data_IF_231129323053
#
_entry.id   IF_231129323053
#
_cell.length_a   1.000
_cell.length_b   1.000
_cell.length_c   1.000
_cell.angle_alpha   90.00
_cell.angle_beta   90.00
_cell.angle_gamma   90.00
#
_symmetry.space_group_name_H-M   'P 1'
#
loop_
_entity.id
_entity.type
_entity.pdbx_description
1 polymer ?
#
# COMPACT_ATOMS: atom_id res chain seq x y z
N UNK A 1 -15.88 -5.46 14.18
CA UNK A 1 -16.32 -5.64 12.66
C UNK A 1 -15.90 -4.36 11.62
N UNK A 2 -16.76 -3.12 11.94
CA UNK A 2 -16.31 -1.73 11.04
C UNK A 2 -15.12 -1.41 10.94
N UNK A 3 -14.40 -1.18 12.39
CA UNK A 3 -13.18 -0.48 12.09
C UNK A 3 -12.41 -1.76 11.13
N UNK A 4 -12.32 -3.15 11.33
CA UNK A 4 -11.70 -3.86 10.57
C UNK A 4 -11.90 -3.32 8.67
N UNK A 5 -12.93 -3.16 8.72
CA UNK A 5 -13.85 -3.04 7.19
C UNK A 5 -13.41 -1.93 6.79
N UNK A 6 -13.37 -0.88 7.46
CA UNK A 6 -13.11 0.73 7.05
C UNK A 6 -11.44 0.49 6.84
N UNK A 7 -10.73 0.13 7.60
CA UNK A 7 -9.13 -0.32 7.46
C UNK A 7 -9.11 -1.14 5.83
N UNK A 8 -9.83 -2.21 5.56
CA UNK A 8 -9.57 -3.27 4.62
C UNK A 8 -9.80 -2.30 3.06
N UNK A 9 -11.13 -1.06 3.23
CA UNK A 9 -11.50 -0.59 2.45
C UNK A 9 -10.68 0.77 1.91
N UNK A 10 -9.93 1.45 2.96
CA UNK A 10 -8.63 1.79 2.73
C UNK A 10 -7.39 1.50 2.28
N UNK A 11 -7.45 0.41 2.41
CA UNK A 11 -6.31 -0.20 2.10
C UNK A 11 -6.42 -1.19 0.59
N UNK A 12 -7.70 -1.38 0.26
CA UNK A 12 -8.29 -1.38 -1.10
C UNK A 12 -7.60 -0.39 -2.28
N UNK A 13 -8.50 0.72 -1.94
CA UNK A 13 -8.26 2.46 -2.58
C UNK A 13 -7.03 1.89 -2.75
N UNK A 14 -6.17 2.20 -1.68
CA UNK A 14 -4.38 2.54 -1.92
C UNK A 14 -4.26 1.62 -2.79
N UNK A 15 -4.24 0.40 -2.86
CA UNK A 15 -3.39 -0.92 -4.14
C UNK A 15 -4.24 -0.56 -5.39
N UNK A 16 -5.29 -0.11 -5.32
CA UNK A 16 -6.06 -0.01 -6.87
C UNK A 16 -5.30 1.60 -7.18
N UNK A 17 -5.02 2.74 -6.45
CA UNK A 17 -4.71 3.88 -7.05
C UNK A 17 -3.55 3.80 -7.41
N UNK A 18 -2.86 2.62 -7.02
CA UNK A 18 -1.10 2.98 -7.13
C UNK A 18 -0.97 1.87 -8.23
N UNK A 19 -1.40 0.80 -8.80
CA UNK A 19 -1.85 -0.02 -9.92
C UNK A 19 -2.58 0.33 -10.84
N UNK A 20 -3.37 1.41 -11.07
CA UNK A 20 -4.08 2.24 -12.09
C UNK A 20 -2.51 3.25 -12.72
N UNK A 21 -2.44 4.38 -11.45
CA UNK A 21 -1.23 5.25 -11.63
C UNK A 21 -0.11 4.29 -12.03
N UNK A 22 0.40 3.51 -11.62
CA UNK A 22 2.00 3.10 -12.09
C UNK A 22 1.74 2.84 -13.87
N UNK A 23 0.03 1.75 -14.01
CA UNK A 23 0.09 1.35 -15.23
C UNK A 23 -0.44 2.11 -16.29
N UNK A 24 -0.93 3.46 -15.87
CA UNK A 24 -1.27 4.63 -16.78
C UNK A 24 0.35 5.10 -17.32
N UNK A 25 1.13 5.47 -16.35
CA UNK A 25 2.22 5.69 -16.44
C UNK A 25 3.38 5.20 -17.15
N UNK A 26 3.51 3.98 -16.89
CA UNK A 26 4.32 2.95 -18.25
C UNK A 26 3.61 3.03 -19.35
N UNK A 27 2.69 2.44 -19.56
CA UNK A 27 1.61 1.88 -20.73
C UNK A 27 0.86 3.18 -21.31
N UNK A 28 0.30 4.06 -20.78
CA UNK A 28 -0.53 5.37 -21.42
C UNK A 28 -1.42 4.95 -20.90
N UNK A 29 -2.80 5.50 -21.89
CA UNK A 29 -4.07 5.02 -21.79
C UNK A 29 -4.89 4.71 -23.64
N UNK A 30 -4.61 3.29 -23.26
CA UNK A 30 -5.16 2.80 -24.89
C UNK A 30 -6.53 1.18 -23.54
N UNK A 31 -7.23 0.94 -24.52
CA UNK A 31 -8.09 -0.55 -23.91
C UNK A 31 -7.76 -1.31 -23.69
N UNK A 32 -6.08 -1.81 -24.55
CA UNK A 32 -5.77 -2.97 -24.36
C UNK A 32 -4.81 -2.80 -22.98
N UNK A 33 -4.70 -1.28 -22.18
CA UNK A 33 -3.84 -1.35 -21.00
C UNK A 33 -5.00 -1.24 -19.58
N UNK A 34 -5.98 -0.92 -20.26
CA UNK A 34 -6.92 -1.18 -19.52
C UNK A 34 -7.41 -2.75 -19.10
N UNK A 35 -7.34 -3.73 -19.77
CA UNK A 35 -7.77 -5.11 -19.41
C UNK A 35 -6.33 -5.74 -18.66
N UNK A 36 -5.40 -5.09 -19.02
CA UNK A 36 -3.57 -5.11 -18.49
C UNK A 36 -3.66 -5.04 -16.59
N UNK A 37 -4.54 -3.80 -16.68
CA UNK A 37 -4.94 -3.18 -14.99
C UNK A 37 -5.80 -3.73 -14.22
N UNK A 38 -7.12 -4.84 -15.03
CA UNK A 38 -7.74 -5.32 -14.32
C UNK A 38 -7.30 -6.69 -14.14
N UNK A 39 -6.03 -7.26 -14.52
CA UNK A 39 -5.44 -8.29 -14.93
C UNK A 39 -4.60 -7.91 -13.61
N UNK A 40 -3.65 -7.73 -13.55
CA UNK A 40 -3.01 -6.83 -12.66
C UNK A 40 -3.25 -6.61 -11.13
N UNK A 41 -4.30 -6.10 -11.20
CA UNK A 41 -5.38 -5.80 -9.96
C UNK A 41 -6.23 -6.97 -9.33
N UNK A 42 -6.50 -7.96 -10.35
CA UNK A 42 -6.77 -9.57 -9.76
C UNK A 42 -5.77 -10.10 -8.83
N UNK A 43 -4.37 -9.96 -9.48
CA UNK A 43 -3.10 -10.13 -8.63
C UNK A 43 -2.86 -10.10 -7.44
N UNK A 44 -2.70 -8.56 -7.94
CA UNK A 44 -2.36 -7.55 -6.87
C UNK A 44 -2.76 -7.41 -5.63
N UNK A 45 -3.99 -7.23 -5.73
CA UNK A 45 -4.76 -7.23 -4.81
C UNK A 45 -4.66 -8.60 -3.36
N UNK A 46 -4.93 -9.70 -3.80
CA UNK A 46 -4.62 -10.63 -2.95
C UNK A 46 -3.51 -10.28 -2.18
N UNK A 47 -2.04 -10.76 -3.40
CA UNK A 47 -0.51 -10.65 -3.13
C UNK A 47 -0.55 -9.23 -2.12
N UNK A 48 -0.91 -8.14 -2.05
CA UNK A 48 -0.89 -7.11 -1.43
C UNK A 48 -1.52 -7.28 0.23
N UNK A 49 -2.68 -8.28 0.29
CA UNK A 49 -3.68 -8.28 1.53
C UNK A 49 -3.07 -9.43 2.43
N UNK A 50 -2.51 -10.41 1.52
CA UNK A 50 -1.71 -11.68 2.28
C UNK A 50 -0.32 -10.78 2.53
N UNK A 51 0.20 -10.24 1.72
CA UNK A 51 1.69 -9.23 2.47
C UNK A 51 1.25 -8.66 3.84
N UNK A 52 0.38 -7.79 3.72
CA UNK A 52 0.27 -6.93 4.81
C UNK A 52 -0.41 -7.76 5.82
N UNK A 53 -1.26 -8.53 6.16
CA UNK A 53 -1.72 -9.22 7.10
C UNK A 53 -0.86 -10.67 7.74
N UNK A 54 -0.23 -11.12 6.71
CA UNK A 54 0.57 -12.36 7.43
C UNK A 54 2.29 -11.83 7.65
N UNK A 55 2.87 -10.79 6.92
CA UNK A 55 4.25 -10.31 6.78
C UNK A 55 4.05 -9.12 7.63
N UNK A 56 3.41 -8.34 6.79
CA UNK A 56 3.91 -6.63 7.43
C UNK A 56 3.17 -6.27 8.80
N UNK A 57 2.15 -6.09 8.80
CA UNK A 57 1.54 -5.84 10.28
C UNK A 57 2.52 -6.55 11.58
N UNK A 58 2.55 -8.08 11.12
CA UNK A 58 3.01 -8.89 12.48
C UNK A 58 4.62 -8.10 12.76
N UNK A 59 5.16 -8.07 12.00
CA UNK A 59 6.73 -7.42 11.85
C UNK A 59 6.86 -5.82 12.05
N UNK A 60 5.54 -5.19 11.96
CA UNK A 60 6.07 -3.60 12.59
C UNK A 60 5.78 -3.66 14.09
N UNK A 61 4.28 -4.54 14.43
CA UNK A 61 4.10 -4.59 15.85
C UNK A 61 5.09 -5.53 16.60
N UNK A 62 5.82 -5.95 16.10
CA UNK A 62 6.94 -6.83 16.90
C UNK A 62 8.33 -5.67 16.72
N UNK A 63 8.26 -5.04 16.21
CA UNK A 63 9.26 -4.21 16.15
C UNK A 63 8.93 -2.90 16.89
N UNK A 64 7.82 -2.67 16.83
CA UNK A 64 7.01 -1.71 17.88
C UNK A 64 7.46 -2.14 18.99
N UNK A 65 6.66 -2.92 19.25
CA UNK A 65 6.44 -3.86 21.36
C UNK A 65 8.42 -3.49 21.62
N UNK A 66 9.18 -4.19 20.92
CA UNK A 66 10.36 -4.54 21.07
C UNK A 66 11.34 -2.93 21.57
N UNK A 67 11.13 -2.19 20.33
CA UNK A 67 12.33 -0.91 20.53
C UNK A 67 11.47 0.27 20.53
N UNK A 68 10.13 0.83 20.38
CA UNK A 68 9.48 1.89 20.11
C UNK A 68 8.79 1.88 21.25
N UNK A 69 8.40 0.84 22.72
CA UNK A 69 7.64 1.33 23.59
C UNK A 69 8.23 2.94 24.23
N UNK A 70 9.18 3.47 24.17
CA UNK A 70 9.41 4.75 25.31
C UNK A 70 9.54 6.07 24.07
N UNK A 71 8.42 5.62 22.91
CA UNK A 71 8.47 6.90 22.04
C UNK A 71 6.84 7.41 22.54
N UNK A 72 6.40 8.43 22.45
CA UNK A 72 5.54 9.17 22.76
C UNK A 72 4.19 8.23 21.50
N UNK A 73 3.51 7.98 22.14
CA UNK A 73 2.51 7.43 21.62
C UNK A 73 1.55 7.90 19.61
N UNK A 74 1.24 9.24 20.51
CA UNK A 74 1.21 9.80 19.23
C UNK A 74 2.02 10.29 17.98
N UNK A 75 3.26 10.26 18.25
CA UNK A 75 4.38 10.26 17.27
C UNK A 75 4.20 8.50 16.50
N UNK A 76 4.47 8.11 17.42
CA UNK A 76 4.73 6.21 17.32
C UNK A 76 3.25 6.27 16.00
N UNK A 77 1.76 6.46 16.40
CA UNK A 77 0.85 6.12 15.36
C UNK A 77 0.60 6.87 14.24
N UNK A 78 1.21 8.07 14.30
CA UNK A 78 0.92 8.97 13.16
C UNK A 78 2.47 8.68 12.28
N UNK A 79 3.44 8.63 13.02
CA UNK A 79 4.74 8.96 12.00
C UNK A 79 5.92 7.44 11.61
N UNK A 80 5.69 7.26 13.04
CA UNK A 80 6.73 5.70 12.72
C UNK A 80 6.11 4.18 12.45
N UNK A 81 5.15 4.14 12.85
CA UNK A 81 4.32 3.56 12.14
C UNK A 81 3.95 3.16 10.61
N UNK A 82 3.27 4.38 10.04
CA UNK A 82 3.50 4.32 8.70
C UNK A 82 5.11 4.09 8.01
N UNK A 83 6.08 4.84 8.68
CA UNK A 83 7.44 4.56 8.39
C UNK A 83 7.85 3.36 8.35
N UNK A 84 7.28 2.53 9.11
CA UNK A 84 8.02 1.15 9.16
C UNK A 84 7.34 0.04 8.19
N UNK A 85 6.15 0.18 8.08
CA UNK A 85 5.62 -0.01 6.75
C UNK A 85 6.11 0.32 5.55
N UNK A 86 6.57 1.76 4.93
CA UNK A 86 7.11 1.70 4.10
C UNK A 86 8.47 1.37 3.96
N UNK A 87 9.14 1.32 5.19
CA UNK A 87 10.35 0.64 4.55
C UNK A 87 10.58 -0.52 4.35
N UNK A 88 9.36 -1.77 5.02
CA UNK A 88 8.91 -2.89 5.10
C UNK A 88 8.44 -3.41 3.50
N UNK A 89 7.87 -2.70 3.06
CA UNK A 89 6.95 -3.09 1.82
C UNK A 89 8.22 -2.48 0.54
N UNK A 90 8.57 -1.49 1.26
CA UNK A 90 9.78 -0.74 -0.54
C UNK A 90 10.51 -1.98 -0.42
N UNK A 91 11.46 -2.18 0.61
CA UNK A 91 12.30 -3.55 0.61
C UNK A 91 11.78 -4.58 0.35
N UNK A 92 11.08 -5.42 0.51
CA UNK A 92 10.21 -6.49 0.02
C UNK A 92 10.66 -6.76 -1.52
N UNK A 93 9.46 -4.93 -2.13
CA UNK A 93 9.55 -4.71 -3.37
C UNK A 93 11.16 -4.73 -4.26
N UNK A 94 11.39 -4.16 -3.83
CA UNK A 94 13.36 -3.85 -4.49
C UNK A 94 14.14 -5.64 -4.07
N UNK A 95 13.46 -6.12 -3.34
CA UNK A 95 14.06 -7.55 -2.89
C UNK A 95 14.01 -8.49 -4.08
N UNK A 96 12.44 -8.46 -4.21
CA UNK A 96 11.79 -9.37 -5.24
C UNK A 96 12.32 -8.76 -6.86
N UNK A 97 12.23 -7.43 -7.20
CA UNK A 97 12.33 -6.85 -8.72
C UNK A 97 14.00 -6.92 -8.52
N UNK A 98 14.94 -7.41 -7.68
CA UNK A 98 16.27 -7.46 -7.63
C UNK A 98 16.28 -9.40 -8.17
N UNK A 99 15.87 -10.06 -7.25
CA UNK A 99 15.86 -11.66 -7.64
C UNK A 99 15.22 -11.73 -8.99
N UNK A 100 14.08 -11.20 -9.60
CA UNK A 100 13.39 -11.67 -10.80
C UNK A 100 14.41 -10.58 -11.99
N UNK A 101 15.08 -10.01 -12.02
CA UNK A 101 16.00 -9.28 -12.74
C UNK A 101 17.31 -10.13 -12.93
N UNK A 102 17.53 -10.74 -11.91
CA UNK A 102 18.78 -12.22 -11.93
C UNK A 102 17.97 -12.81 -12.44
N UNK A 103 16.63 -13.42 -12.39
CA UNK A 103 16.72 -14.48 -13.52
C UNK A 103 16.28 -14.50 -14.85
N UNK A 104 15.90 -13.13 -15.19
CA UNK A 104 16.00 -12.81 -16.50
C UNK A 104 14.56 -13.01 -17.37
N UNK A 105 13.30 -13.86 -16.81
CA UNK A 105 12.25 -14.55 -17.10
C UNK A 105 11.11 -13.64 -17.26
N UNK A 106 11.15 -12.38 -16.61
CA UNK A 106 9.79 -11.76 -16.48
C UNK A 106 10.45 -10.24 -16.18
N UNK A 107 10.64 -9.72 -17.49
CA UNK A 107 10.72 -7.95 -17.69
C UNK A 107 9.83 -7.19 -17.63
N UNK A 108 8.43 -7.89 -17.75
CA UNK A 108 7.74 -6.73 -17.54
C UNK A 108 7.00 -7.04 -15.98
N UNK A 109 7.44 -7.85 -15.36
CA UNK A 109 7.03 -7.76 -13.85
C UNK A 109 8.06 -6.98 -13.10
N UNK A 110 9.62 -7.01 -13.54
CA UNK A 110 10.50 -6.37 -13.23
C UNK A 110 10.58 -4.35 -13.22
N UNK A 111 10.05 -4.84 -14.60
CA UNK A 111 9.55 -3.09 -14.94
C UNK A 111 8.56 -2.40 -14.17
N UNK A 112 7.57 -3.45 -13.52
CA UNK A 112 6.63 -2.64 -13.08
C UNK A 112 7.16 -2.84 -11.77
N UNK A 113 7.51 -4.11 -11.00
CA UNK A 113 7.96 -3.51 -9.82
C UNK A 113 9.14 -2.93 -9.13
N UNK A 114 10.03 -2.28 -10.07
CA UNK A 114 10.91 -1.06 -10.21
C UNK A 114 10.16 0.25 -10.27
N UNK A 115 9.07 0.40 -10.90
CA UNK A 115 8.31 1.68 -11.04
C UNK A 115 7.73 1.51 -9.84
N UNK A 116 7.02 0.52 -8.78
CA UNK A 116 6.54 0.75 -7.58
C UNK A 116 7.12 0.62 -6.61
N UNK A 117 8.60 0.60 -6.44
CA UNK A 117 9.54 0.72 -5.56
C UNK A 117 9.61 2.72 -5.05
N UNK A 118 9.54 2.86 -6.39
CA UNK A 118 9.95 4.81 -6.48
C UNK A 118 8.58 5.12 -6.49
N UNK A 119 7.34 4.34 -6.42
CA UNK A 119 6.03 5.06 -6.31
C UNK A 119 5.71 5.07 -5.04
N UNK A 120 6.45 4.19 -4.14
CA UNK A 120 6.18 3.73 -2.24
C UNK A 120 6.61 4.86 -1.82
N UNK A 121 8.19 4.94 -2.15
CA UNK A 121 8.54 6.60 -1.78
C UNK A 121 7.95 7.68 -1.74
N UNK A 122 6.82 8.39 -2.76
CA UNK A 122 6.26 9.50 -3.15
C UNK A 122 4.72 9.36 -2.77
N UNK A 123 3.93 8.25 -3.06
CA UNK A 123 2.69 8.02 -2.92
C UNK A 123 2.26 7.26 -1.42
N UNK A 124 3.27 6.50 -0.84
CA UNK A 124 2.80 5.86 0.90
C UNK A 124 3.00 7.71 1.41
N UNK A 125 3.95 8.31 1.56
CA UNK A 125 3.84 9.84 2.09
C UNK A 125 2.41 10.47 2.19
N UNK A 126 2.24 10.93 1.12
CA UNK A 126 0.40 10.62 0.14
C UNK A 126 -0.49 10.40 0.80
N UNK A 127 -0.75 8.84 0.77
CA UNK A 127 -1.69 8.55 1.12
C UNK A 127 -1.79 8.54 2.92
N UNK A 128 -0.38 8.03 3.51
CA UNK A 128 -0.80 8.49 4.84
C UNK A 128 -1.18 9.76 5.10
N UNK A 129 -0.78 11.02 5.24
CA UNK A 129 -0.86 12.31 5.13
C UNK A 129 -2.05 12.76 4.58
N UNK A 130 -2.65 12.25 3.71
CA UNK A 130 -3.89 13.10 3.02
C UNK A 130 -5.00 12.53 2.92
N UNK A 131 -4.54 11.00 2.12
CA UNK A 131 -5.89 10.19 1.55
C UNK A 131 -6.45 9.55 2.94
N UNK A 132 -5.25 9.00 3.68
CA UNK A 132 -5.96 7.66 5.15
C UNK A 132 -7.01 9.15 5.80
N UNK A 133 -6.25 10.42 6.15
CA UNK A 133 -6.67 11.49 7.01
C UNK A 133 -8.45 11.31 5.93
N UNK A 134 -8.22 12.06 4.75
CA UNK A 134 -9.34 12.46 4.09
C UNK A 134 -11.02 11.10 4.36
N UNK A 135 -10.16 9.87 4.20
CA UNK A 135 -11.30 9.05 4.51
C UNK A 135 -11.78 8.77 5.90
N UNK A 136 -11.14 9.23 6.83
CA UNK A 136 -11.44 9.25 7.63
C UNK A 136 -12.60 10.12 8.03
N UNK A 137 -12.12 11.61 8.03
CA UNK A 137 -13.29 12.41 7.55
C UNK A 137 -14.79 12.22 7.42
N UNK A 138 -14.33 11.61 5.84
CA UNK A 138 -15.33 10.95 4.92
C UNK A 138 -16.71 10.10 5.91
N UNK A 139 -16.18 9.06 6.48
CA UNK A 139 -16.45 7.52 7.25
C UNK A 139 -17.01 8.94 8.80
N UNK A 140 -16.53 9.40 8.96
CA UNK A 140 -16.68 10.27 10.23
C UNK A 140 -18.33 10.71 9.84
N UNK A 141 -18.21 11.89 9.27
CA UNK A 141 -19.02 12.58 8.12
C UNK A 141 -20.53 11.56 7.97
N UNK A 142 -20.26 10.36 7.38
CA UNK A 142 -21.32 9.81 7.25
C UNK A 142 -21.62 8.51 8.17
N UNK A 143 -21.22 8.47 9.29
CA UNK A 143 -21.51 8.46 10.41
C UNK A 143 -22.68 9.05 11.10
N UNK A 144 -21.99 10.74 11.40
CA UNK A 144 -23.13 11.60 11.65
C UNK A 144 -23.95 11.68 11.25
N UNK A 145 -23.78 11.56 10.29
CA UNK A 145 -25.48 11.72 9.12
C UNK A 145 -26.52 10.20 9.22
N UNK A 146 -25.83 9.33 9.74
CA UNK A 146 -27.36 8.21 10.12
C UNK A 146 -27.83 8.85 11.39
N UNK A 147 -27.39 9.90 11.81
CA UNK A 147 -28.07 9.69 13.55
C UNK A 147 -29.24 11.11 13.35
N UNK A 148 -29.29 12.02 12.25
CA UNK A 148 -30.50 12.36 11.94
C UNK A 148 -31.23 11.84 11.01
#
# INVERSE_FOLDING_TARGET
>A
MRHVLKGHLIFLTMVTTMVTINTILVYGFSMHDVLIILQLLVIVIPGAFILKELFTIPLVKNIETKYLMSIRQNVRRMILFPAMVMLINSGIITMVSTILKNIGEFPLLTNFLEGWGIKLAILFPLFFFVVRPLWNYIFDVFETAKID
#
